data_IF_383515871006
#
_entry.id   IF_383515871006
#
_cell.length_a   1.000
_cell.length_b   1.000
_cell.length_c   1.000
_cell.angle_alpha   90.00
_cell.angle_beta   90.00
_cell.angle_gamma   90.00
#
_symmetry.space_group_name_H-M   'P 1'
#
loop_
_entity.id
_entity.type
_entity.pdbx_description
1 polymer ?
#
# COMPACT_ATOMS: atom_id res chain seq x y z
N UNK A 1 -1.42 -6.91 22.57
CA UNK A 1 -1.32 -8.18 22.50
C UNK A 1 -2.46 -9.27 22.18
N UNK A 2 -3.28 -9.14 22.42
CA UNK A 2 -4.57 -9.48 22.43
C UNK A 2 -5.22 -9.47 20.95
N UNK A 3 -5.06 -9.10 20.14
CA UNK A 3 -5.54 -8.62 18.40
C UNK A 3 -4.71 -9.33 17.97
N UNK A 4 -3.67 -9.76 17.89
CA UNK A 4 -2.80 -10.92 16.51
C UNK A 4 -2.92 -11.85 16.88
N UNK A 5 -3.53 -13.18 17.95
CA UNK A 5 -3.70 -14.29 18.02
C UNK A 5 -5.23 -14.18 17.65
N UNK A 6 -5.98 -13.47 17.82
CA UNK A 6 -7.27 -13.25 17.52
C UNK A 6 -7.30 -13.78 15.52
N UNK A 7 -6.35 -12.77 15.13
CA UNK A 7 -5.98 -12.71 13.60
C UNK A 7 -5.71 -14.31 13.07
N UNK A 8 -4.76 -14.54 14.08
CA UNK A 8 -4.67 -16.24 13.15
C UNK A 8 -5.27 -17.28 12.70
N UNK A 9 -6.28 -17.02 13.72
CA UNK A 9 -7.64 -17.87 14.21
C UNK A 9 -8.78 -17.69 12.48
N UNK A 10 -8.85 -16.34 12.56
CA UNK A 10 -10.21 -16.02 11.89
C UNK A 10 -9.66 -15.87 10.19
N UNK A 11 -7.73 -15.72 10.26
CA UNK A 11 -7.74 -16.76 8.72
C UNK A 11 -7.21 -17.82 8.50
N UNK A 12 -7.32 -18.16 9.14
CA UNK A 12 -7.35 -19.86 9.10
C UNK A 12 -8.46 -20.50 8.87
N UNK A 13 -10.15 -20.24 9.44
CA UNK A 13 -11.22 -20.53 9.00
C UNK A 13 -11.02 -19.82 7.36
N UNK A 14 -10.51 -19.26 7.14
CA UNK A 14 -11.23 -18.44 5.47
C UNK A 14 -10.50 -18.99 4.42
N UNK A 15 -9.48 -19.99 4.38
CA UNK A 15 -8.76 -20.36 3.25
C UNK A 15 -9.74 -21.23 2.55
N UNK A 16 -11.08 -21.84 2.70
CA UNK A 16 -11.97 -22.03 1.87
C UNK A 16 -13.06 -21.34 1.42
N UNK A 17 -12.74 -20.16 1.16
CA UNK A 17 -13.40 -19.62 0.67
C UNK A 17 -12.76 -18.92 -0.47
N UNK A 18 -11.61 -19.48 -0.61
CA UNK A 18 -10.29 -18.93 -1.84
C UNK A 18 -10.34 -19.88 -2.56
N UNK A 19 -11.07 -20.79 -2.34
CA UNK A 19 -11.30 -21.98 -3.86
C UNK A 19 -12.08 -21.12 -5.62
N UNK A 20 -11.32 -21.55 -6.15
CA UNK A 20 -11.38 -21.00 -7.20
C UNK A 20 -11.35 -19.51 -7.62
N UNK A 21 -10.36 -18.75 -6.90
CA UNK A 21 -10.20 -17.34 -6.79
C UNK A 21 -9.28 -17.53 -7.72
N UNK A 22 -9.06 -16.26 -8.97
CA UNK A 22 -8.15 -16.26 -10.04
C UNK A 22 -6.70 -16.54 -9.73
N UNK A 23 -5.69 -16.66 -10.20
CA UNK A 23 -4.11 -16.81 -10.10
C UNK A 23 -3.80 -14.71 -10.05
N UNK A 24 -2.90 -14.28 -9.02
CA UNK A 24 -2.52 -12.94 -9.62
C UNK A 24 -2.27 -12.58 -10.40
N UNK A 25 -1.86 -13.27 -11.60
CA UNK A 25 -1.39 -12.76 -12.85
C UNK A 25 -0.12 -12.60 -13.48
N UNK A 26 0.74 -12.71 -14.80
CA UNK A 26 2.01 -12.54 -14.83
C UNK A 26 2.19 -11.04 -14.40
N UNK A 27 3.67 -10.43 -14.52
CA UNK A 27 3.88 -8.99 -14.26
C UNK A 27 3.75 -8.73 -15.66
N UNK A 28 3.02 -7.75 -16.16
CA UNK A 28 2.93 -7.52 -17.13
C UNK A 28 4.45 -7.03 -18.12
N UNK A 29 4.46 -7.32 -19.12
CA UNK A 29 5.96 -6.71 -19.74
C UNK A 29 5.96 -5.35 -19.83
N UNK A 30 5.30 -4.58 -19.74
CA UNK A 30 5.67 -3.04 -19.42
C UNK A 30 6.13 -2.70 -18.12
N UNK A 31 6.32 -3.69 -17.35
CA UNK A 31 6.98 -3.70 -16.25
C UNK A 31 8.04 -4.37 -15.65
N UNK A 32 9.40 -3.86 -15.67
CA UNK A 32 10.46 -3.94 -15.11
C UNK A 32 10.37 -4.58 -13.54
N UNK A 33 10.62 -5.60 -13.40
CA UNK A 33 10.94 -6.28 -11.74
C UNK A 33 12.87 -6.68 -11.23
N UNK A 34 12.41 -6.00 -10.74
CA UNK A 34 14.34 -5.94 -9.76
C UNK A 34 14.20 -6.11 -8.82
N UNK A 35 15.44 -7.71 -8.19
CA UNK A 35 15.26 -8.74 -7.00
C UNK A 35 16.46 -7.72 -6.59
N UNK A 36 16.27 -7.29 -5.52
CA UNK A 36 17.44 -6.14 -5.09
C UNK A 36 17.68 -7.02 -3.73
N UNK A 37 19.20 -7.42 -3.77
CA UNK A 37 19.66 -7.69 -2.21
C UNK A 37 20.05 -6.21 -1.90
N UNK A 38 20.36 -5.83 -0.33
CA UNK A 38 20.73 -4.53 0.26
C UNK A 38 21.41 -5.62 1.63
N UNK A 39 22.66 -4.84 1.87
CA UNK A 39 23.30 -4.77 3.85
C UNK A 39 22.33 -4.29 4.59
N UNK A 40 22.30 -5.57 5.59
CA UNK A 40 21.45 -4.82 6.14
C UNK A 40 21.56 -5.60 7.75
N UNK A 41 21.17 -6.00 9.01
CA UNK A 41 20.98 -6.36 10.46
C UNK A 41 19.67 -7.65 9.69
N UNK A 42 20.51 -9.33 10.21
CA UNK A 42 19.74 -10.09 9.34
C UNK A 42 18.30 -9.86 10.05
N UNK A 43 18.16 -9.91 10.90
CA UNK A 43 16.45 -9.59 11.62
C UNK A 43 15.44 -8.73 11.25
N UNK A 44 15.89 -7.91 10.16
CA UNK A 44 15.23 -6.87 9.85
C UNK A 44 14.22 -7.49 8.40
N UNK A 45 15.59 -6.61 7.50
CA UNK A 45 15.27 -7.06 5.90
C UNK A 45 16.50 -6.95 5.07
N UNK A 46 16.68 -8.01 3.97
CA UNK A 46 18.13 -7.65 3.01
C UNK A 46 17.85 -7.38 1.72
N UNK A 47 16.12 -7.36 1.86
CA UNK A 47 16.08 -7.82 0.18
C UNK A 47 14.83 -6.83 -0.17
N UNK A 48 14.53 -6.29 -1.07
CA UNK A 48 13.10 -5.43 -1.45
C UNK A 48 12.94 -6.06 -3.01
N UNK A 49 11.59 -6.07 -3.64
CA UNK A 49 11.45 -5.85 -5.41
C UNK A 49 11.44 -4.39 -5.44
N UNK A 50 12.05 -3.87 -6.66
CA UNK A 50 11.43 -2.66 -7.27
C UNK A 50 10.91 -3.10 -8.76
N UNK A 51 9.46 -2.64 -8.83
CA UNK A 51 8.67 -2.47 -9.96
C UNK A 51 8.82 -0.88 -10.92
N UNK A 52 9.12 -1.41 -12.22
CA UNK A 52 9.92 0.02 -12.88
C UNK A 52 9.05 0.13 -14.33
N UNK A 53 8.06 1.53 -14.66
CA UNK A 53 7.30 1.32 -15.67
C UNK A 53 8.72 1.23 -16.56
N UNK A 54 8.26 0.50 -17.79
CA UNK A 54 9.28 0.39 -19.01
C UNK A 54 8.72 1.49 -20.28
N UNK A 55 7.62 1.76 -20.11
CA UNK A 55 7.08 2.71 -21.06
C UNK A 55 7.58 4.13 -20.81
N UNK A 56 8.00 4.31 -19.84
CA UNK A 56 8.75 5.66 -19.06
C UNK A 56 10.05 5.52 -20.23
N UNK A 57 10.31 6.63 -20.49
CA UNK A 57 11.78 6.92 -21.15
C UNK A 57 12.94 6.88 -20.03
N UNK A 58 13.90 5.98 -20.03
CA UNK A 58 15.38 5.87 -19.33
C UNK A 58 15.43 7.23 -18.83
N UNK A 59 16.19 6.97 -17.82
CA UNK A 59 16.41 9.11 -16.79
C UNK A 59 14.87 9.43 -16.51
N UNK A 60 14.21 9.49 -17.35
CA UNK A 60 12.79 10.23 -16.41
C UNK A 60 12.21 9.95 -15.05
N UNK A 61 12.80 10.67 -14.24
CA UNK A 61 12.43 10.67 -12.72
C UNK A 61 10.98 10.15 -12.61
N UNK A 62 10.94 9.50 -11.64
CA UNK A 62 9.70 8.70 -10.98
C UNK A 62 9.70 8.62 -9.84
N UNK A 63 7.87 9.07 -9.40
CA UNK A 63 7.36 8.99 -8.01
C UNK A 63 7.64 7.72 -7.35
N UNK A 64 7.90 6.98 -6.08
CA UNK A 64 8.11 6.29 -5.34
C UNK A 64 6.84 5.89 -4.52
N UNK A 65 6.38 4.11 -4.98
CA UNK A 65 5.60 4.01 -3.82
C UNK A 65 6.53 2.59 -3.11
N UNK A 66 6.17 2.80 -2.03
CA UNK A 66 6.67 2.06 -0.57
C UNK A 66 5.55 1.02 -0.25
N UNK A 67 5.39 -0.42 -0.44
CA UNK A 67 4.48 -1.22 -0.10
C UNK A 67 4.92 -2.12 0.71
N UNK A 68 4.13 -2.32 1.63
CA UNK A 68 4.56 -3.17 2.82
C UNK A 68 3.38 -4.22 3.19
N UNK A 69 3.58 -5.83 3.00
CA UNK A 69 3.01 -6.91 2.55
C UNK A 69 2.23 -7.10 4.30
N UNK A 70 1.29 -8.14 4.21
CA UNK A 70 0.66 -8.72 5.57
C UNK A 70 1.09 -9.63 6.06
N UNK A 71 0.76 -10.17 7.03
CA UNK A 71 1.61 -10.77 8.18
C UNK A 71 1.53 -12.71 7.96
N UNK A 72 0.99 -12.93 6.61
CA UNK A 72 0.82 -14.27 6.03
C UNK A 72 2.47 -14.75 5.42
N UNK A 73 3.02 -13.39 5.17
CA UNK A 73 4.25 -13.82 4.12
C UNK A 73 5.56 -13.12 5.13
N UNK A 74 5.28 -13.12 6.60
CA UNK A 74 6.42 -12.46 7.47
C UNK A 74 7.47 -14.05 7.98
N UNK A 75 6.88 -15.24 7.13
CA UNK A 75 7.58 -16.48 7.66
C UNK A 75 8.60 -16.69 7.18
N UNK A 76 9.02 -16.20 5.68
CA UNK A 76 10.05 -16.13 5.11
C UNK A 76 9.94 -14.91 3.74
N UNK A 77 11.18 -14.28 3.61
CA UNK A 77 12.26 -13.06 3.01
C UNK A 77 11.73 -13.35 1.66
N UNK A 78 12.07 -14.56 1.04
CA UNK A 78 11.72 -14.62 -0.50
C UNK A 78 9.81 -14.67 -0.78
N UNK A 79 9.33 -15.10 0.11
CA UNK A 79 7.96 -15.09 -0.14
C UNK A 79 7.04 -13.49 0.65
N UNK A 80 7.87 -13.31 1.52
CA UNK A 80 7.51 -11.81 2.06
C UNK A 80 8.17 -10.56 1.18
N UNK A 81 8.52 -10.77 0.26
CA UNK A 81 8.87 -9.61 -0.93
C UNK A 81 8.30 -9.79 -1.95
N UNK A 82 7.84 -11.23 -2.26
CA UNK A 82 6.98 -11.43 -3.64
C UNK A 82 5.41 -11.29 -3.16
N UNK A 83 5.24 -11.03 -2.16
CA UNK A 83 3.84 -11.09 -1.82
C UNK A 83 2.89 -9.96 -2.78
N UNK A 84 3.14 -8.72 -2.89
CA UNK A 84 2.40 -8.00 -3.99
C UNK A 84 2.14 -8.42 -5.17
N UNK A 85 3.52 -9.20 -5.85
CA UNK A 85 3.29 -9.78 -7.34
C UNK A 85 2.62 -10.90 -6.82
N UNK A 86 3.36 -12.10 -6.45
CA UNK A 86 3.13 -13.08 -6.54
C UNK A 86 1.09 -13.77 -5.74
N UNK A 87 0.99 -12.89 -5.18
CA UNK A 87 -0.48 -13.38 -3.99
C UNK A 87 -1.50 -12.06 -3.72
N UNK A 88 -0.78 -10.96 -4.01
CA UNK A 88 -1.86 -9.83 -3.67
C UNK A 88 -1.83 -9.00 -4.93
N UNK A 89 -1.72 -9.64 -6.73
CA UNK A 89 -2.26 -9.10 -8.17
C UNK A 89 -1.47 -7.91 -8.06
N UNK A 90 -0.44 -7.29 -7.68
CA UNK A 90 -0.05 -5.86 -7.87
C UNK A 90 0.01 -5.82 -9.59
N UNK A 91 0.87 -6.85 -10.25
CA UNK A 91 0.86 -6.98 -11.61
C UNK A 91 -0.19 -6.72 -12.32
N UNK A 92 -1.32 -7.45 -11.92
CA UNK A 92 -2.53 -7.37 -12.83
C UNK A 92 -3.59 -6.20 -12.35
N UNK A 93 -3.19 -5.77 -11.15
CA UNK A 93 -4.21 -4.06 -10.53
C UNK A 93 -3.21 -3.01 -11.83
N UNK A 94 -1.80 -3.21 -11.88
CA UNK A 94 -1.31 -2.31 -12.89
C UNK A 94 -1.60 -2.45 -14.32
N UNK A 95 -1.69 -3.26 -14.79
CA UNK A 95 -2.04 -3.75 -16.06
C UNK A 95 -3.69 -3.44 -16.36
N UNK A 96 -4.67 -4.00 -15.61
CA UNK A 96 -5.80 -3.42 -15.73
C UNK A 96 -5.78 -1.78 -15.53
N UNK A 97 -5.17 -0.80 -14.95
CA UNK A 97 -4.91 0.45 -15.06
C UNK A 97 -4.37 0.79 -16.10
N UNK A 98 -3.38 0.36 -16.42
CA UNK A 98 -3.32 0.83 -17.68
C UNK A 98 -3.77 0.58 -19.11
N UNK A 99 -4.52 -0.34 -19.09
CA UNK A 99 -5.69 -0.77 -20.21
C UNK A 99 -7.14 -0.68 -20.22
N UNK A 100 -7.52 0.44 -19.77
CA UNK A 100 -8.36 0.37 -19.57
C UNK A 100 -9.77 0.12 -20.72
N UNK A 101 -11.17 -0.69 -20.33
CA UNK A 101 -11.70 -0.40 -19.37
C UNK A 101 -11.22 -1.64 -18.01
N UNK A 102 -11.38 -1.09 -16.97
CA UNK A 102 -11.11 -1.90 -15.56
C UNK A 102 -12.44 -3.06 -15.47
N UNK A 103 -12.17 -4.38 -15.37
CA UNK A 103 -13.24 -5.07 -15.40
C UNK A 103 -13.11 -6.08 -14.40
N UNK A 104 -14.23 -6.65 -13.95
CA UNK A 104 -14.17 -7.90 -12.70
C UNK A 104 -13.68 -9.41 -13.42
N UNK A 105 -12.36 -9.29 -12.33
CA UNK A 105 -11.64 -10.60 -12.63
C UNK A 105 -12.10 -11.83 -11.97
N UNK A 106 -13.05 -11.64 -11.27
CA UNK A 106 -13.78 -12.42 -10.35
C UNK A 106 -15.13 -12.65 -10.42
N UNK A 107 -16.18 -13.27 -11.21
CA UNK A 107 -17.39 -13.11 -11.27
C UNK A 107 -18.17 -13.29 -10.47
N UNK A 108 -17.80 -14.54 -9.56
CA UNK A 108 -18.73 -14.86 -8.38
C UNK A 108 -18.64 -13.71 -7.46
N UNK A 109 -17.72 -13.36 -7.31
CA UNK A 109 -17.51 -12.48 -6.62
C UNK A 109 -18.14 -10.90 -6.91
N UNK A 110 -18.78 -9.70 -5.79
CA UNK A 110 -18.65 -8.60 -5.92
C UNK A 110 -17.94 -7.21 -5.37
N UNK A 111 -16.58 -8.00 -5.02
CA UNK A 111 -15.98 -7.00 -4.30
C UNK A 111 -15.80 -5.35 -5.22
N UNK A 112 -15.63 -5.18 -5.91
CA UNK A 112 -15.92 -4.47 -7.17
C UNK A 112 -17.13 -4.40 -7.84
N UNK A 113 -17.89 -3.29 -7.03
CA UNK A 113 -19.17 -2.92 -7.67
C UNK A 113 -19.49 -2.47 -9.03
N UNK A 114 -20.64 -2.29 -9.48
CA UNK A 114 -20.45 -1.69 -10.60
C UNK A 114 -20.95 -0.39 -11.12
N UNK A 115 -21.53 0.59 -10.36
CA UNK A 115 -21.20 1.36 -9.96
C UNK A 115 -19.23 2.08 -9.44
N UNK A 116 -18.65 1.54 -9.00
CA UNK A 116 -17.48 1.70 -8.40
C UNK A 116 -16.48 1.46 -9.78
N UNK A 117 -16.80 0.43 -10.58
CA UNK A 117 -16.27 0.09 -12.33
C UNK A 117 -16.68 0.77 -12.91
N UNK A 118 -17.65 1.99 -12.79
CA UNK A 118 -18.22 2.71 -14.01
C UNK A 118 -17.30 3.84 -12.95
N UNK A 119 -17.12 4.30 -12.17
CA UNK A 119 -16.30 5.27 -11.57
C UNK A 119 -15.03 5.81 -11.60
N UNK A 120 -14.93 4.51 -11.36
CA UNK A 120 -13.00 4.04 -12.06
C UNK A 120 -12.61 4.05 -13.18
N UNK A 121 -13.15 3.85 -14.06
CA UNK A 121 -13.74 3.62 -15.51
C UNK A 121 -13.43 5.44 -16.07
N UNK A 122 -14.33 6.18 -15.50
CA UNK A 122 -14.70 7.19 -15.96
C UNK A 122 -13.87 7.92 -15.42
N UNK A 123 -13.26 7.89 -14.45
CA UNK A 123 -11.80 8.68 -14.08
C UNK A 123 -10.53 8.35 -15.06
N UNK A 124 -10.47 7.31 -15.35
CA UNK A 124 -9.66 6.50 -16.34
C UNK A 124 -9.83 7.05 -17.84
N UNK A 125 -10.45 7.61 -18.90
CA UNK A 125 -11.07 8.69 -19.25
C UNK A 125 -10.56 9.97 -19.39
N UNK A 126 -11.06 10.78 -18.14
CA UNK A 126 -10.27 12.02 -18.06
C UNK A 126 -8.84 12.11 -17.85
N UNK A 127 -8.68 11.10 -17.10
CA UNK A 127 -6.81 10.82 -16.91
C UNK A 127 -6.39 9.62 -16.92
N UNK A 128 -5.59 9.08 -17.90
CA UNK A 128 -4.51 7.88 -17.56
C UNK A 128 -4.04 7.55 -16.81
N UNK A 129 -3.75 6.48 -16.25
CA UNK A 129 -3.05 5.76 -15.34
C UNK A 129 -1.43 6.22 -16.05
N UNK A 130 -0.55 7.17 -15.25
CA UNK A 130 0.61 7.16 -15.78
C UNK A 130 1.54 6.08 -15.32
N UNK A 131 1.05 5.81 -13.66
CA UNK A 131 2.03 4.56 -12.92
C UNK A 131 3.46 5.46 -12.59
N UNK A 132 3.74 4.66 -11.57
CA UNK A 132 4.87 5.36 -10.90
C UNK A 132 5.84 4.28 -10.71
N UNK A 133 7.10 4.06 -9.78
CA UNK A 133 8.00 2.83 -9.09
C UNK A 133 7.86 2.85 -8.08
N UNK A 134 6.92 1.21 -7.76
CA UNK A 134 7.09 0.54 -6.55
C UNK A 134 7.90 -0.30 -5.96
N UNK A 135 8.35 0.27 -4.74
CA UNK A 135 9.35 -0.23 -4.20
C UNK A 135 8.41 -1.34 -2.82
N UNK A 136 9.02 -3.27 -2.97
CA UNK A 136 8.44 -4.12 -1.87
C UNK A 136 9.11 -4.48 -1.41
N UNK A 137 9.44 -4.09 -0.04
CA UNK A 137 10.54 -4.76 0.87
C UNK A 137 9.92 -5.72 1.77
N UNK A 138 11.05 -6.60 1.85
CA UNK A 138 10.17 -7.69 3.42
C UNK A 138 9.89 -7.31 4.58
N UNK A 139 8.15 -7.54 5.40
CA UNK A 139 8.27 -6.83 6.44
C UNK A 139 8.23 -7.96 7.32
N UNK A 140 8.96 -7.45 8.24
CA UNK A 140 9.24 -8.46 9.37
C UNK A 140 8.26 -8.78 10.37
N UNK A 141 7.95 -9.34 10.80
CA UNK A 141 7.00 -9.77 12.58
C UNK A 141 7.82 -8.80 13.34
N UNK A 142 7.60 -7.60 13.25
CA UNK A 142 8.21 -6.88 14.26
C UNK A 142 6.97 -6.10 15.17
N UNK A 143 6.92 -6.18 16.31
CA UNK A 143 5.97 -5.70 17.69
C UNK A 143 6.48 -4.65 18.67
N UNK A 144 7.59 -4.33 18.57
CA UNK A 144 8.50 -3.58 19.82
C UNK A 144 8.58 -2.05 19.55
N UNK A 145 8.54 -1.28 19.84
CA UNK A 145 9.03 0.74 19.37
C UNK A 145 10.54 0.37 19.03
N UNK A 146 11.71 -0.07 19.36
CA UNK A 146 12.83 -0.34 19.00
C UNK A 146 13.02 -0.91 18.05
N UNK A 147 12.53 -2.20 17.46
CA UNK A 147 12.63 -2.97 16.15
C UNK A 147 11.56 -2.17 15.12
N UNK A 148 10.22 -1.30 15.68
CA UNK A 148 10.06 -0.48 14.12
C UNK A 148 10.56 0.97 14.24
N UNK A 149 11.29 1.09 14.82
CA UNK A 149 12.26 2.15 14.92
C UNK A 149 13.49 1.71 13.94
N UNK A 150 14.12 0.49 14.43
CA UNK A 150 15.09 0.03 13.72
C UNK A 150 14.67 -0.26 12.04
N UNK A 151 13.46 -0.62 11.77
CA UNK A 151 13.10 -0.68 10.70
C UNK A 151 12.65 0.23 9.66
N UNK A 152 12.80 1.35 10.31
CA UNK A 152 11.86 2.77 9.55
C UNK A 152 13.26 3.34 9.21
N UNK A 153 14.77 3.30 10.02
CA UNK A 153 16.11 3.52 10.06
C UNK A 153 16.45 2.98 8.58
N UNK A 154 16.10 1.51 8.57
CA UNK A 154 16.80 0.78 7.48
C UNK A 154 15.77 0.76 6.22
N UNK A 155 14.42 1.25 6.32
CA UNK A 155 14.04 1.89 5.01
C UNK A 155 14.54 3.32 4.52
N UNK A 156 14.52 3.75 5.13
CA UNK A 156 15.35 5.26 5.20
C UNK A 156 16.33 5.65 4.73
N UNK A 157 17.38 5.10 5.52
CA UNK A 157 18.94 5.43 5.46
C UNK A 157 19.44 3.98 4.34
N UNK A 158 18.82 3.19 3.75
CA UNK A 158 19.26 1.49 3.55
C UNK A 158 18.80 1.67 1.91
N UNK A 159 17.15 0.79 2.11
CA UNK A 159 16.10 0.77 1.16
C UNK A 159 16.35 2.00 -0.02
N UNK A 160 15.69 2.83 0.17
CA UNK A 160 15.19 3.74 -0.27
C UNK A 160 16.81 4.38 -1.13
N UNK A 161 17.79 4.84 -0.55
CA UNK A 161 19.13 5.16 -1.23
C UNK A 161 19.27 4.03 -2.33
N UNK A 162 19.26 2.81 -2.05
CA UNK A 162 19.51 1.84 -3.03
C UNK A 162 18.56 2.02 -4.16
N UNK A 163 17.27 2.36 -4.20
CA UNK A 163 16.34 1.80 -5.11
C UNK A 163 16.68 3.55 -5.74
N UNK A 164 17.01 4.40 -5.12
CA UNK A 164 17.42 5.66 -6.09
C UNK A 164 18.75 5.40 -6.98
N UNK A 165 19.46 4.49 -6.78
CA UNK A 165 20.82 3.97 -6.95
C UNK A 165 20.53 3.59 -8.79
N UNK A 166 19.26 2.91 -8.29
CA UNK A 166 18.64 1.64 -9.48
C UNK A 166 17.80 2.16 -10.36
N UNK A 167 17.04 3.18 -10.03
CA UNK A 167 15.93 4.46 -11.51
C UNK A 167 16.00 5.73 -10.79
N UNK A 168 15.46 6.33 -11.61
CA UNK A 168 15.82 7.77 -11.59
C UNK A 168 14.40 8.02 -10.85
N UNK A 169 14.44 8.78 -9.38
CA UNK A 169 13.17 8.87 -8.72
C UNK A 169 13.37 10.21 -7.94
N UNK A 170 12.26 10.84 -7.81
CA UNK A 170 12.14 12.16 -7.45
C UNK A 170 12.81 12.38 -5.90
N UNK A 171 13.44 13.23 -5.43
CA UNK A 171 13.92 13.36 -4.55
C UNK A 171 13.20 14.03 -3.18
N UNK A 172 12.12 15.09 -3.55
CA UNK A 172 11.64 15.35 -2.98
C UNK A 172 10.38 14.68 -1.79
N UNK A 173 10.03 15.11 -0.62
CA UNK A 173 8.81 14.04 -0.28
C UNK A 173 7.55 13.91 -0.34
N UNK A 174 7.11 14.79 -1.33
CA UNK A 174 5.93 14.77 -1.85
C UNK A 174 5.73 13.42 -3.22
N UNK A 175 6.59 13.18 -3.61
CA UNK A 175 6.89 12.15 -4.18
C UNK A 175 7.20 10.87 -4.20
N UNK A 176 7.41 10.45 -2.66
CA UNK A 176 7.84 9.73 -1.78
C UNK A 176 6.32 9.17 -0.86
N UNK A 177 5.79 7.80 -1.21
CA UNK A 177 4.35 7.60 -0.83
C UNK A 177 4.92 6.29 0.27
N UNK A 178 4.31 5.96 1.22
CA UNK A 178 4.48 4.90 1.79
C UNK A 178 2.48 3.73 2.09
N UNK A 179 2.57 2.76 1.92
CA UNK A 179 1.10 1.92 2.21
C UNK A 179 1.70 0.84 2.25
N UNK A 180 0.33 0.07 2.82
CA UNK A 180 0.75 -1.70 2.86
C UNK A 180 -0.45 -2.16 3.60
N UNK A 181 -0.80 -3.60 3.49
CA UNK A 181 -1.78 -4.18 3.87
C UNK A 181 -2.29 -5.13 5.22
N UNK A 182 -2.97 -4.97 6.01
CA UNK A 182 -3.12 -5.88 6.87
C UNK A 182 -2.17 -5.42 8.17
N UNK A 183 -0.79 -6.19 8.59
CA UNK A 183 0.25 -6.21 9.17
C UNK A 183 1.23 -5.04 8.69
N UNK A 184 1.12 -4.71 7.11
CA UNK A 184 1.78 -4.11 6.42
C UNK A 184 1.23 -2.67 6.36
N UNK A 185 -0.09 -2.62 6.55
CA UNK A 185 -0.90 -1.17 7.00
C UNK A 185 -0.71 -0.49 7.84
N UNK A 186 -0.54 -1.48 8.96
CA UNK A 186 -0.07 -1.48 10.72
C UNK A 186 1.47 -0.33 10.65
N UNK A 187 2.28 -1.42 10.24
CA UNK A 187 3.72 -0.94 9.93
C UNK A 187 3.91 0.42 9.00
N UNK A 188 3.51 0.06 7.92
CA UNK A 188 4.10 1.75 7.21
C UNK A 188 3.04 3.28 8.00
N UNK A 189 1.99 2.92 8.87
CA UNK A 189 1.74 3.65 9.58
C UNK A 189 2.78 4.25 10.53
N UNK A 190 3.23 3.37 11.70
CA UNK A 190 4.15 3.63 12.54
C UNK A 190 5.66 4.35 11.86
N UNK A 191 5.93 3.46 10.67
CA UNK A 191 7.09 4.41 10.07
C UNK A 191 6.67 5.76 9.75
N UNK A 192 5.76 5.77 8.98
CA UNK A 192 5.23 7.09 8.41
C UNK A 192 5.15 8.11 9.78
N UNK A 193 4.69 7.70 11.36
CA UNK A 193 4.71 8.49 12.38
C UNK A 193 5.94 8.87 12.61
N UNK A 194 6.98 8.01 12.43
CA UNK A 194 8.65 8.43 12.86
C UNK A 194 9.26 8.76 11.96
N UNK A 195 8.67 9.12 10.88
CA UNK A 195 9.81 9.98 9.81
C UNK A 195 8.43 10.34 8.96
N UNK A 196 7.63 11.73 9.10
CA UNK A 196 6.39 12.47 8.33
C UNK A 196 7.36 13.08 7.06
N UNK A 197 8.58 14.01 7.04
CA UNK A 197 9.06 14.80 6.73
C UNK A 197 9.60 13.88 5.13
N UNK A 198 8.98 12.59 5.79
CA UNK A 198 10.12 11.51 4.00
C UNK A 198 8.67 11.25 3.28
N UNK A 199 7.99 11.27 3.74
CA UNK A 199 6.85 10.88 2.76
C UNK A 199 5.55 12.35 2.48
N UNK A 200 5.16 12.08 1.15
CA UNK A 200 4.21 13.56 0.54
C UNK A 200 2.81 12.51 1.16
N UNK A 201 2.32 11.30 1.04
CA UNK A 201 1.00 10.28 1.48
C UNK A 201 1.35 9.24 2.36
N UNK A 202 0.57 8.94 2.87
CA UNK A 202 0.41 7.61 3.40
C UNK A 202 -0.67 7.10 3.34
N UNK A 203 -0.80 5.38 2.92
CA UNK A 203 -1.91 5.09 2.65
C UNK A 203 -2.21 3.56 3.38
N UNK A 204 -2.83 3.05 4.13
CA UNK A 204 -3.34 1.52 4.41
C UNK A 204 -4.22 0.96 3.63
N UNK A 205 -4.13 -0.16 3.27
CA UNK A 205 -5.62 -1.35 3.03
C UNK A 205 -5.65 -2.29 4.07
N UNK A 206 -6.65 -2.34 4.34
CA UNK A 206 -7.42 -3.14 5.69
C UNK A 206 -6.17 -3.32 6.70
N UNK A 207 -5.73 -2.25 7.06
CA UNK A 207 -4.90 -2.08 8.30
C UNK A 207 -5.24 -2.39 9.64
N UNK A 208 -4.15 -3.18 10.50
CA UNK A 208 -4.16 -3.82 10.90
C UNK A 208 -4.31 -3.31 12.49
N UNK A 209 -5.23 -2.32 12.60
CA UNK A 209 -5.65 -0.57 13.70
C UNK A 209 -6.84 -1.36 13.92
N UNK A 210 -6.95 -1.67 15.46
CA UNK A 210 -7.86 -2.17 16.30
C UNK A 210 -9.11 -0.64 16.02
N UNK A 211 -10.19 -1.16 16.62
CA UNK A 211 -11.13 0.15 17.02
C UNK A 211 -10.62 0.81 18.45
N UNK A 212 -10.23 0.10 19.70
CA UNK A 212 -9.83 1.11 20.66
C UNK A 212 -8.76 2.29 20.73
N UNK A 213 -7.82 1.45 19.52
CA UNK A 213 -6.27 1.94 19.80
C UNK A 213 -6.54 3.48 18.02
N UNK A 214 -7.40 3.20 17.51
CA UNK A 214 -7.70 4.65 16.17
C UNK A 214 -7.50 5.80 16.81
N UNK A 215 -8.30 6.11 17.66
CA UNK A 215 -8.23 7.47 18.42
C UNK A 215 -6.90 8.03 18.89
N UNK A 216 -5.93 6.78 19.24
CA UNK A 216 -4.45 7.57 19.25
C UNK A 216 -3.90 7.64 18.49
N UNK A 217 -4.01 6.55 17.29
CA UNK A 217 -3.32 6.89 15.91
C UNK A 217 -3.55 8.44 14.83
N UNK A 218 -5.16 8.98 15.09
CA UNK A 218 -5.56 9.58 14.70
C UNK A 218 -4.86 10.71 14.91
N UNK A 219 -4.62 10.98 16.94
CA UNK A 219 -3.86 11.78 17.38
C UNK A 219 -2.69 11.87 16.56
N UNK A 220 -1.67 10.84 16.30
CA UNK A 220 -0.14 11.34 16.07
C UNK A 220 -0.45 11.61 14.84
N UNK A 221 -1.48 11.17 13.85
CA UNK A 221 -1.15 11.44 12.37
C UNK A 221 -1.86 13.24 12.24
N UNK A 222 -2.09 13.83 13.28
CA UNK A 222 -2.78 15.08 13.35
C UNK A 222 -1.47 15.66 13.88
N UNK A 223 -0.55 14.99 14.92
CA UNK A 223 0.51 15.69 15.30
C UNK A 223 1.31 15.76 13.62
N UNK A 224 1.67 14.43 13.52
CA UNK A 224 2.46 14.46 12.56
C UNK A 224 2.56 15.40 11.26
N UNK A 225 1.21 15.65 10.72
CA UNK A 225 0.62 16.54 9.72
C UNK A 225 0.89 17.87 10.12
N UNK A 226 0.95 18.34 11.38
CA UNK A 226 1.05 19.42 11.90
C UNK A 226 2.68 20.03 11.82
N UNK A 227 3.08 18.72 12.14
CA UNK A 227 5.01 19.19 12.39
C UNK A 227 5.58 19.25 11.14
N UNK A 228 5.12 18.40 10.07
CA UNK A 228 5.61 18.14 8.80
C UNK A 228 5.05 19.19 7.24
N UNK A 229 3.67 19.38 7.76
CA UNK A 229 3.06 20.25 6.80
C UNK A 229 2.12 19.07 6.10
N UNK A 230 1.24 20.05 5.37
CA UNK A 230 -0.09 18.75 4.71
C UNK A 230 0.50 17.76 3.79
N UNK A 231 -0.21 16.56 4.51
CA UNK A 231 -0.18 14.83 3.98
C UNK A 231 -1.39 14.81 3.71
N UNK A 232 -1.30 13.98 2.01
CA UNK A 232 -2.55 12.97 1.49
C UNK A 232 -2.01 11.28 2.58
N UNK A 233 -3.47 11.54 3.28
CA UNK A 233 -3.95 10.18 4.07
C UNK A 233 -4.89 9.47 3.15
N UNK A 234 -4.85 8.52 2.97
CA UNK A 234 -6.13 6.98 2.35
C UNK A 234 -6.46 5.89 3.43
N UNK A 235 -7.41 5.57 3.95
CA UNK A 235 -7.54 4.63 4.63
C UNK A 235 -8.21 3.54 3.67
N UNK A 236 -8.44 2.25 3.63
CA UNK A 236 -8.78 1.60 2.40
C UNK A 236 -9.37 0.37 3.14
N UNK A 237 -10.68 -0.07 3.09
CA UNK A 237 -11.03 -1.33 3.85
C UNK A 237 -12.26 -2.04 2.91
N UNK A 238 -13.27 -2.92 3.32
CA UNK A 238 -14.39 -3.86 3.26
C UNK A 238 -14.87 -4.22 4.30
N UNK A 239 -16.37 -4.04 3.40
CA UNK A 239 -17.71 -4.49 4.72
C UNK A 239 -17.20 -5.79 5.56
N UNK A 240 -16.39 -6.56 5.18
CA UNK A 240 -16.38 -8.04 5.98
C UNK A 240 -14.85 -8.42 6.40
N UNK A 241 -14.02 -6.65 6.46
CA UNK A 241 -12.62 -6.67 7.12
C UNK A 241 -12.65 -6.54 8.36
N UNK A 242 -12.30 -7.61 9.13
CA UNK A 242 -12.06 -8.01 11.02
C UNK A 242 -11.40 -6.87 11.42
N UNK A 243 -10.79 -5.99 10.78
CA UNK A 243 -10.42 -4.35 10.91
C UNK A 243 -11.40 -3.00 10.68
N UNK A 244 -11.94 -3.28 10.15
CA UNK A 244 -13.01 -2.12 9.55
C UNK A 244 -13.47 -1.05 10.51
N UNK A 245 -13.82 -1.70 11.54
CA UNK A 245 -14.57 -0.71 12.12
C UNK A 245 -13.19 -0.03 13.10
N UNK A 246 -12.08 0.36 13.05
CA UNK A 246 -10.84 0.19 13.95
C UNK A 246 -10.22 1.25 12.44
N UNK A 247 -10.15 1.23 11.23
CA UNK A 247 -10.19 1.77 9.98
C UNK A 247 -10.91 3.22 9.83
N UNK A 248 -12.18 2.42 9.50
CA UNK A 248 -13.47 3.38 9.71
C UNK A 248 -13.09 4.81 10.77
N UNK A 249 -13.21 4.09 12.21
CA UNK A 249 -12.42 4.78 13.46
C UNK A 249 -11.60 5.91 12.91
N UNK A 250 -10.20 5.71 12.58
CA UNK A 250 -9.26 6.38 12.39
C UNK A 250 -9.61 7.65 11.17
N UNK A 251 -10.31 7.02 10.06
CA UNK A 251 -10.86 8.26 9.50
C UNK A 251 -11.77 8.91 10.11
N UNK A 252 -12.57 8.86 10.71
CA UNK A 252 -13.64 9.30 11.18
C UNK A 252 -12.69 10.78 12.39
N UNK A 253 -11.89 9.86 13.27
CA UNK A 253 -11.33 10.53 14.22
C UNK A 253 -10.13 11.80 13.39
N UNK A 254 -9.73 11.48 12.43
CA UNK A 254 -9.01 12.53 11.51
C UNK A 254 -9.67 13.61 11.08
N UNK A 255 -11.01 13.65 10.46
CA UNK A 255 -12.19 14.30 10.33
C UNK A 255 -12.24 15.38 11.43
N UNK A 256 -12.78 14.65 12.53
CA UNK A 256 -13.06 15.52 13.80
C UNK A 256 -11.73 16.00 14.18
N UNK A 257 -10.35 16.27 13.84
CA UNK A 257 -9.55 16.63 13.97
C UNK A 257 -9.06 17.80 12.85
N UNK A 258 -9.96 17.72 12.18
CA UNK A 258 -9.63 18.71 10.61
C UNK A 258 -8.33 17.91 9.75
N UNK A 259 -8.25 16.61 9.54
CA UNK A 259 -7.09 16.44 8.86
C UNK A 259 -7.88 15.55 7.83
N UNK A 260 -7.51 16.10 6.69
CA UNK A 260 -7.94 15.09 5.44
C UNK A 260 -7.63 14.11 5.25
N UNK A 261 -9.03 12.76 5.29
CA UNK A 261 -8.50 11.56 4.88
C UNK A 261 -9.01 10.76 3.83
N UNK A 262 -9.09 10.22 2.98
CA UNK A 262 -10.07 9.82 1.85
C UNK A 262 -10.28 8.55 2.72
N UNK A 263 -11.26 7.72 2.92
CA UNK A 263 -12.13 7.01 3.46
C UNK A 263 -12.55 6.29 1.61
N UNK A 264 -12.18 4.99 1.98
CA UNK A 264 -12.88 4.33 1.03
C UNK A 264 -13.15 2.67 1.93
N UNK A 265 -14.87 2.47 1.44
CA UNK A 265 -15.11 0.93 1.82
C UNK A 265 -15.61 0.01 0.55
N UNK A 266 -15.30 -0.90 0.36
CA UNK A 266 -15.84 -2.02 -0.73
C UNK A 266 -16.30 -2.83 -0.40
N UNK A 267 -17.43 -3.45 -1.06
CA UNK A 267 -17.46 -4.89 -0.19
C UNK A 267 -16.27 -5.66 -0.30
N UNK A 268 -16.97 -7.05 0.22
CA UNK A 268 -15.70 -8.28 0.17
C UNK A 268 -15.19 -8.97 1.38
N UNK A 269 -13.80 -9.33 1.83
CA UNK A 269 -13.14 -9.79 3.16
C UNK A 269 -12.05 -9.19 3.24
N UNK A 270 -11.36 -9.72 4.34
CA UNK A 270 -10.45 -9.47 4.20
C UNK A 270 -9.37 -10.92 3.78
N UNK A 271 -9.05 -10.81 2.40
CA UNK A 271 -8.54 -11.52 1.80
C UNK A 271 -7.77 -11.18 0.56
N UNK A 272 -6.89 -12.01 -0.01
CA UNK A 272 -6.10 -11.89 -0.82
C UNK A 272 -6.75 -11.72 -2.38
N UNK A 273 -7.87 -12.69 -2.35
CA UNK A 273 -8.74 -12.21 -3.88
C UNK A 273 -9.28 -10.65 -3.88
N UNK A 274 -9.83 -10.44 -2.47
CA UNK A 274 -10.66 -8.81 -2.47
C UNK A 274 -9.06 -8.02 -3.13
N UNK A 275 -7.65 -8.20 -2.24
CA UNK A 275 -7.33 -7.23 -2.69
C UNK A 275 -6.60 -7.47 -4.48
N UNK A 276 -6.35 -8.54 -4.97
CA UNK A 276 -6.45 -8.92 -6.30
C UNK A 276 -7.09 -7.94 -7.27
N UNK A 277 -8.77 -8.11 -6.67
CA UNK A 277 -9.95 -7.74 -7.83
C UNK A 277 -10.42 -5.76 -7.28
N UNK A 278 -10.14 -5.63 -6.38
CA UNK A 278 -10.71 -3.71 -6.24
C UNK A 278 -9.44 -3.35 -4.68
N UNK A 279 -8.48 -4.07 -3.93
CA UNK A 279 -7.68 -3.34 -3.14
C UNK A 279 -6.71 -2.52 -3.80
N UNK A 280 -6.11 -3.64 -4.62
CA UNK A 280 -4.50 -3.07 -5.02
C UNK A 280 -4.77 -1.96 -6.28
N UNK A 281 -6.05 -2.44 -7.17
CA UNK A 281 -6.78 -1.17 -8.19
C UNK A 281 -6.88 0.17 -7.21
N UNK A 282 -7.95 0.09 -6.64
CA UNK A 282 -8.28 1.42 -5.99
C UNK A 282 -7.11 2.06 -5.33
N UNK A 283 -6.02 1.20 -4.67
CA UNK A 283 -5.14 1.88 -3.90
C UNK A 283 -4.24 2.34 -5.14
N UNK A 284 -3.55 1.65 -6.04
CA UNK A 284 -2.71 2.11 -6.75
C UNK A 284 -3.05 3.42 -7.73
N UNK A 285 -4.75 3.23 -8.35
CA UNK A 285 -4.96 4.78 -9.04
C UNK A 285 -5.13 5.85 -8.09
N UNK A 286 -5.20 5.33 -6.37
CA UNK A 286 -5.29 7.03 -5.70
C UNK A 286 -3.76 7.27 -5.35
N UNK A 287 -2.74 6.70 -5.37
CA UNK A 287 -1.58 6.85 -5.41
C UNK A 287 -1.36 8.00 -6.97
N UNK A 288 -1.61 7.31 -7.97
CA UNK A 288 -0.69 8.09 -9.23
C UNK A 288 -1.94 9.63 -9.39
N UNK A 289 -3.06 9.68 -8.54
CA UNK A 289 -3.65 10.79 -8.13
C UNK A 289 -2.81 11.42 -7.83
N UNK A 290 -2.57 10.84 -6.44
CA UNK A 290 -1.61 12.24 -5.78
C UNK A 290 -0.37 12.39 -6.02
N UNK A 291 0.53 11.27 -7.04
CA UNK A 291 1.88 12.04 -7.18
C UNK A 291 1.29 12.77 -8.55
N UNK A 292 0.12 12.97 -9.55
CA UNK A 292 -0.09 13.90 -10.54
C UNK A 292 -0.23 15.39 -9.73
N UNK A 293 -1.59 15.39 -8.70
CA UNK A 293 -1.46 16.50 -8.12
C UNK A 293 0.25 17.32 -7.56
N UNK A 294 1.02 16.46 -6.88
CA UNK A 294 1.84 17.16 -6.44
C UNK A 294 3.06 17.80 -7.70
N UNK A 295 3.32 16.85 -8.55
CA UNK A 295 3.76 16.90 -9.82
C UNK A 295 3.03 18.64 -10.02
N UNK A 296 1.74 18.46 -10.32
CA UNK A 296 1.02 19.66 -11.39
C UNK A 296 1.97 20.69 -10.25
N UNK A 297 1.29 20.45 -8.33
CA UNK A 297 1.94 22.12 -8.05
C UNK A 297 3.46 22.58 -8.03
N UNK A 298 4.28 21.47 -7.94
CA UNK A 298 5.98 21.59 -8.30
C UNK A 298 6.51 22.47 -9.47
N UNK A 299 4.91 22.88 -10.67
CA UNK A 299 4.86 23.32 -11.63
C UNK A 299 4.61 24.91 -11.82
N UNK A 300 3.95 25.39 -10.87
CA UNK A 300 3.15 26.48 -10.77
C UNK A 300 3.98 27.35 -9.66
#
# INVERSE_FOLDING_TARGET
>A
MAGLAGLAHALAARRSLAAGAPEPGPIPDDLELRDLRVDGDRSLARRFLLLVPRYVPRGTKLPLLILLHGLGETIDETLGVRAWVDRYGLGGAFDRLRRPPVTRTFALRKDFSDERLAAVNGDLMKAPFYGFAIACPFTPKITTPREIDAYAKWLLGVMLPRARQEVALYEGPDLVAIDGCSLGGYLSLEVFLRAPKSFGAWGGVQSAISEPTAPRYAERLAMAVFEAGPKALHVETSTEDVFRKGNERLAAELTRRNVPCDLLTLPGWHDQPWLREAGAVEMLLWHDRRFRAALASSRS
#
